data_IF_335052264781
#
_entry.id   IF_335052264781
#
_cell.length_a   1.000
_cell.length_b   1.000
_cell.length_c   1.000
_cell.angle_alpha   90.00
_cell.angle_beta   90.00
_cell.angle_gamma   90.00
#
_symmetry.space_group_name_H-M   'P 1'
#
loop_
_entity.id
_entity.type
_entity.pdbx_description
1 polymer ?
#
# COMPACT_ATOMS: atom_id res chain seq x y z
N UNK A 1 23.16 -3.08 4.73
CA UNK A 1 21.67 -3.60 4.72
C UNK A 1 20.59 -2.76 3.93
N UNK A 2 20.09 -3.50 2.69
CA UNK A 2 18.66 -2.68 2.23
C UNK A 2 18.20 -2.70 3.06
N UNK A 3 17.31 -1.65 3.21
CA UNK A 3 15.93 -1.19 4.38
C UNK A 3 14.74 -0.65 3.50
N UNK A 4 13.68 -1.28 3.61
CA UNK A 4 12.42 -0.88 3.75
C UNK A 4 11.38 -0.98 4.73
N UNK A 5 10.76 0.41 4.23
CA UNK A 5 9.83 0.96 4.93
C UNK A 5 8.85 0.29 4.48
N UNK A 6 7.76 0.03 5.44
CA UNK A 6 6.53 -0.72 5.18
C UNK A 6 5.55 0.18 5.92
N UNK A 7 4.53 0.88 5.27
CA UNK A 7 3.41 2.07 5.78
C UNK A 7 2.43 0.77 5.48
N UNK A 8 2.04 0.80 6.84
CA UNK A 8 0.56 -0.07 6.70
C UNK A 8 -0.62 0.82 7.62
N UNK A 9 -1.59 1.04 6.93
CA UNK A 9 -2.87 1.49 7.12
C UNK A 9 -2.94 1.04 9.15
N UNK A 10 -3.39 2.52 10.06
CA UNK A 10 -3.99 2.47 11.13
C UNK A 10 -5.44 2.10 11.33
N UNK A 11 -5.87 2.66 9.94
CA UNK A 11 -7.71 2.20 10.04
C UNK A 11 -8.25 1.09 10.17
N UNK A 12 -9.13 1.10 11.06
CA UNK A 12 -10.19 -0.10 11.67
C UNK A 12 -11.52 0.04 10.98
N UNK A 13 -11.85 1.01 9.99
CA UNK A 13 -12.68 0.70 8.89
C UNK A 13 -12.79 1.85 7.88
N UNK A 14 -13.42 1.65 7.11
CA UNK A 14 -13.89 2.45 5.94
C UNK A 14 -15.17 3.02 5.73
N UNK A 15 -15.54 4.57 5.57
CA UNK A 15 -17.43 4.76 5.40
C UNK A 15 -17.28 4.67 3.96
N UNK A 16 -18.49 4.07 3.84
CA UNK A 16 -19.18 4.11 2.91
C UNK A 16 -19.79 4.82 2.00
N UNK A 17 -19.86 4.58 0.70
CA UNK A 17 -20.60 5.76 -0.05
C UNK A 17 -22.40 6.47 0.50
N UNK A 18 -22.76 5.11 0.98
CA UNK A 18 -23.83 5.11 1.70
C UNK A 18 -24.04 6.21 3.40
N UNK A 19 -23.15 6.12 3.60
CA UNK A 19 -22.56 6.90 4.72
C UNK A 19 -22.71 5.89 6.12
N UNK A 20 -22.39 4.65 5.64
CA UNK A 20 -22.37 3.63 6.73
C UNK A 20 -20.98 3.31 6.75
N UNK A 21 -20.41 2.31 8.57
CA UNK A 21 -19.45 2.15 8.66
C UNK A 21 -19.16 0.75 8.52
N UNK A 22 -17.74 0.62 7.58
CA UNK A 22 -17.38 -1.12 7.14
C UNK A 22 -16.26 -1.26 8.28
N UNK A 23 -16.44 -2.32 8.60
CA UNK A 23 -15.41 -3.00 9.42
C UNK A 23 -14.24 -3.16 8.78
N UNK A 24 -12.87 -2.72 8.84
CA UNK A 24 -11.82 -3.25 7.58
C UNK A 24 -10.31 -2.89 8.19
N UNK A 25 -9.21 -2.66 7.59
CA UNK A 25 -8.09 -2.76 7.84
C UNK A 25 -6.65 -2.72 7.00
N UNK A 26 -5.86 -3.18 7.29
CA UNK A 26 -4.87 -3.70 6.44
C UNK A 26 -5.05 -5.21 5.64
N UNK A 27 -4.58 -6.09 4.45
CA UNK A 27 -5.13 -7.59 4.27
C UNK A 27 -3.75 -7.96 4.56
N UNK A 28 -4.58 -9.17 5.47
CA UNK A 28 -3.37 -10.10 6.33
C UNK A 28 -2.21 -10.78 4.72
N UNK A 29 -2.64 -11.44 4.21
CA UNK A 29 -1.85 -12.06 2.94
C UNK A 29 -0.73 -11.03 2.31
N UNK A 30 -1.15 -9.91 2.11
CA UNK A 30 0.01 -8.17 1.47
C UNK A 30 1.12 -8.39 1.97
N UNK A 31 0.35 -8.30 3.86
CA UNK A 31 1.73 -7.80 4.70
C UNK A 31 2.83 -9.23 4.76
N UNK A 32 2.01 -10.15 4.96
CA UNK A 32 2.30 -11.29 6.01
C UNK A 32 3.45 -12.06 4.86
N UNK A 33 2.46 -11.84 3.60
CA UNK A 33 3.88 -12.80 2.53
C UNK A 33 5.40 -11.37 2.02
N UNK A 34 4.39 -10.20 1.63
CA UNK A 34 5.32 -9.41 0.88
C UNK A 34 6.52 -9.12 2.38
N UNK A 35 6.52 -9.05 3.25
CA UNK A 35 7.25 -9.29 4.92
C UNK A 35 8.52 -10.42 4.60
N UNK A 36 7.60 -11.60 4.28
CA UNK A 36 8.37 -13.05 4.19
C UNK A 36 9.14 -12.92 2.67
N UNK A 37 8.51 -12.30 1.71
CA UNK A 37 9.29 -12.65 0.43
C UNK A 37 10.92 -11.47 0.71
N UNK A 38 10.06 -10.02 0.74
CA UNK A 38 11.67 -9.36 1.14
C UNK A 38 12.69 -9.63 2.69
N UNK A 39 12.22 -10.32 3.33
CA UNK A 39 13.72 -10.57 4.40
C UNK A 39 14.36 -12.29 3.63
N UNK A 40 13.13 -12.84 2.98
CA UNK A 40 14.11 -13.98 2.67
C UNK A 40 15.25 -13.84 1.54
N UNK A 41 14.67 -11.88 1.10
CA UNK A 41 15.93 -11.80 -0.12
C UNK A 41 17.02 -10.57 0.59
N UNK A 42 17.11 -10.49 1.98
CA UNK A 42 18.09 -10.08 2.96
C UNK A 42 17.38 -8.60 3.47
N UNK A 43 16.73 -7.99 2.59
CA UNK A 43 15.99 -6.66 3.28
C UNK A 43 15.29 -6.91 4.59
N UNK A 44 15.73 -5.90 5.20
CA UNK A 44 14.89 -5.08 6.50
C UNK A 44 14.30 -4.47 6.45
N UNK A 45 13.05 -5.01 6.92
CA UNK A 45 11.61 -4.67 6.52
C UNK A 45 11.69 -3.31 8.23
N UNK A 46 11.11 -2.55 7.77
CA UNK A 46 10.61 -2.11 9.46
C UNK A 46 8.91 -1.62 8.64
N UNK A 47 8.13 -1.66 9.87
CA UNK A 47 6.64 -1.25 9.82
C UNK A 47 6.58 -0.34 10.36
N UNK A 48 5.59 0.58 9.75
CA UNK A 48 5.51 1.76 10.68
C UNK A 48 3.49 1.85 10.25
N UNK A 49 2.65 2.68 10.97
CA UNK A 49 1.85 3.09 11.21
C UNK A 49 1.33 4.80 11.18
N UNK A 50 0.67 5.04 10.65
CA UNK A 50 0.30 6.69 11.32
C UNK A 50 -0.32 7.08 12.92
N UNK A 51 1.10 7.90 13.37
CA UNK A 51 0.80 7.63 14.98
C UNK A 51 1.61 6.49 15.66
N UNK A 52 1.69 5.26 14.94
CA UNK A 52 2.42 4.06 15.70
C UNK A 52 1.54 3.28 16.11
N UNK A 53 0.13 3.25 15.91
CA UNK A 53 -0.88 2.73 16.02
C UNK A 53 -1.30 0.95 15.74
N UNK A 54 -1.26 0.27 16.70
CA UNK A 54 -1.43 -1.39 16.41
C UNK A 54 -2.50 -1.57 15.06
N UNK A 55 -1.92 -1.78 13.93
CA UNK A 55 -3.34 -2.00 12.90
C UNK A 55 -4.21 -2.83 13.16
N UNK A 56 -4.98 -2.68 12.67
CA UNK A 56 -6.44 -3.87 12.47
C UNK A 56 -6.38 -4.77 10.92
N UNK A 57 -6.35 -5.88 11.21
CA UNK A 57 -6.08 -6.52 10.15
C UNK A 57 -8.09 -6.71 9.44
N UNK A 58 -7.86 -6.69 8.21
CA UNK A 58 -9.47 -6.94 7.55
C UNK A 58 -9.63 -8.47 7.57
N UNK A 59 -10.84 -8.29 8.52
CA UNK A 59 -11.11 -9.68 8.62
C UNK A 59 -11.82 -11.05 7.57
N UNK A 60 -12.02 -10.22 6.74
CA UNK A 60 -12.08 -11.16 5.34
C UNK A 60 -10.82 -11.40 4.39
N UNK A 61 -9.34 -10.74 4.66
CA UNK A 61 -8.37 -11.53 4.42
C UNK A 61 -7.82 -13.02 5.43
N UNK A 62 -8.24 -13.51 6.74
CA UNK A 62 -8.19 -14.31 7.07
C UNK A 62 -9.16 -15.82 7.21
N UNK A 63 -8.48 -16.92 6.65
CA UNK A 63 -8.64 -17.61 5.99
C UNK A 63 -8.26 -18.65 6.87
N UNK A 64 -7.63 -18.92 7.91
CA UNK A 64 -6.88 -19.75 8.57
C UNK A 64 -4.78 -19.65 8.53
N UNK A 65 -4.46 -19.43 7.01
CA UNK A 65 -3.07 -19.69 6.51
C UNK A 65 -2.42 -18.74 7.52
N UNK A 66 -3.09 -17.05 7.71
CA UNK A 66 -2.01 -15.71 8.31
C UNK A 66 -2.27 -15.78 9.30
N UNK A 67 -3.59 -15.99 10.19
CA UNK A 67 -3.88 -15.64 11.20
C UNK A 67 -3.31 -15.96 12.60
N UNK A 68 -2.33 -17.01 12.93
CA UNK A 68 -1.30 -17.09 13.77
C UNK A 68 -0.10 -15.56 13.41
N UNK A 69 0.21 -15.93 12.23
CA UNK A 69 1.02 -14.85 11.80
C UNK A 69 0.83 -13.25 11.92
N UNK A 70 -0.50 -13.01 11.42
CA UNK A 70 -0.63 -11.87 11.90
C UNK A 70 -0.81 -11.75 13.35
N UNK A 71 -0.89 -12.65 14.30
CA UNK A 71 -1.30 -12.25 15.50
C UNK A 71 0.22 -12.22 16.13
N UNK A 72 1.29 -12.79 15.97
CA UNK A 72 2.57 -13.10 16.15
C UNK A 72 3.73 -12.28 15.91
N UNK A 73 3.77 -11.33 14.40
CA UNK A 73 4.05 -10.61 13.83
C UNK A 73 4.89 -9.52 14.56
N UNK A 74 5.43 -9.55 15.28
CA UNK A 74 6.34 -8.28 16.44
C UNK A 74 6.25 -7.13 15.48
N UNK A 75 6.37 -6.78 14.52
CA UNK A 75 6.39 -5.21 13.68
C UNK A 75 4.99 -5.18 13.73
N UNK A 76 4.00 -6.09 13.31
CA UNK A 76 2.47 -5.25 13.74
C UNK A 76 2.00 -5.25 15.09
N UNK A 77 2.61 -5.55 15.95
CA UNK A 77 2.31 -5.22 17.75
C UNK A 77 2.83 -4.19 18.05
N UNK A 78 4.31 -4.34 17.59
CA UNK A 78 4.86 -2.84 17.97
C UNK A 78 5.30 -2.15 16.77
N UNK A 79 4.22 -1.61 15.72
CA UNK A 79 4.91 -0.64 14.87
C UNK A 79 5.36 0.68 15.20
N UNK A 80 6.49 1.34 14.37
CA UNK A 80 6.79 2.76 14.49
C UNK A 80 5.99 3.56 13.70
N UNK A 81 6.42 4.95 14.71
CA UNK A 81 5.54 5.79 14.26
C UNK A 81 5.83 5.92 13.10
N UNK A 82 4.71 6.69 12.54
CA UNK A 82 5.14 7.24 11.15
C UNK A 82 5.87 8.96 10.52
N UNK A 83 5.04 8.98 11.66
CA UNK A 83 5.64 10.75 12.12
C UNK A 83 7.25 10.68 12.70
N UNK A 84 7.53 9.55 13.19
CA UNK A 84 9.03 9.60 13.35
C UNK A 84 10.04 9.29 12.24
N UNK A 85 9.50 8.92 10.94
CA UNK A 85 10.18 7.88 9.84
C UNK A 85 11.31 8.91 8.82
N UNK A 86 12.13 9.22 8.72
CA UNK A 86 12.82 9.33 7.49
C UNK A 86 13.34 8.96 6.28
N UNK A 87 12.97 9.51 5.21
CA UNK A 87 13.39 9.01 4.15
C UNK A 87 14.85 8.50 4.01
N UNK A 88 15.58 9.49 4.38
CA UNK A 88 17.20 9.21 4.22
C UNK A 88 17.29 7.63 4.80
N UNK A 89 16.35 7.05 5.77
CA UNK A 89 17.15 5.68 6.74
C UNK A 89 16.65 4.62 5.93
N UNK A 90 15.97 4.77 4.61
CA UNK A 90 15.51 3.68 4.19
C UNK A 90 16.00 3.74 2.32
N UNK A 91 16.00 2.64 1.86
CA UNK A 91 16.36 2.43 0.53
C UNK A 91 15.18 1.77 -0.67
N UNK A 92 13.95 2.17 0.23
CA UNK A 92 12.52 1.98 -0.16
C UNK A 92 11.41 1.84 0.70
N UNK A 93 9.77 2.22 0.17
CA UNK A 93 9.03 2.65 0.73
C UNK A 93 7.81 1.39 0.11
N UNK A 94 6.95 0.55 1.29
CA UNK A 94 6.48 -0.34 0.47
C UNK A 94 4.47 -0.32 1.24
N UNK A 95 3.56 0.26 0.41
CA UNK A 95 2.02 0.52 1.08
C UNK A 95 1.75 -1.18 0.38
N UNK A 96 1.42 -2.00 1.40
CA UNK A 96 -0.04 -3.23 1.28
C UNK A 96 -0.93 -2.49 0.95
N UNK A 97 -1.83 -2.97 0.82
CA UNK A 97 -3.59 -2.84 1.01
C UNK A 97 -4.24 -3.28 1.85
N UNK A 98 -5.49 -3.66 1.42
CA UNK A 98 -7.01 -3.84 2.47
C UNK A 98 -7.89 -2.30 2.42
N UNK A 99 -8.51 -2.39 2.80
CA UNK A 99 -9.24 -0.93 2.38
C UNK A 99 -8.85 0.31 3.43
N UNK A 100 -8.36 -0.37 4.53
CA UNK A 100 -7.62 0.63 5.43
C UNK A 100 -7.02 2.11 4.71
N UNK A 101 -6.41 1.79 3.76
CA UNK A 101 -5.35 2.71 3.45
C UNK A 101 -6.04 4.10 2.80
N UNK A 102 -7.53 3.50 2.20
CA UNK A 102 -8.83 4.59 1.90
C UNK A 102 -9.01 5.37 3.00
N UNK A 103 -8.77 5.18 4.16
CA UNK A 103 -9.40 6.09 4.83
C UNK A 103 -8.28 7.08 5.62
N UNK A 104 -7.13 6.72 5.97
CA UNK A 104 -6.19 7.31 6.49
C UNK A 104 -4.98 7.75 5.44
N UNK A 105 -4.31 6.85 4.67
CA UNK A 105 -3.05 6.90 3.95
C UNK A 105 -3.50 7.77 2.81
N UNK A 106 -4.35 7.89 2.53
CA UNK A 106 -4.89 8.74 1.10
C UNK A 106 -4.82 10.22 1.34
N UNK A 107 -4.95 10.29 3.07
CA UNK A 107 -5.10 12.10 2.85
C UNK A 107 -3.54 12.28 4.40
N UNK A 108 -2.91 11.47 4.48
CA UNK A 108 -1.81 11.21 5.33
C UNK A 108 -0.71 12.23 4.71
N UNK A 109 -0.73 13.70 5.17
CA UNK A 109 0.24 14.71 4.77
C UNK A 109 2.03 14.17 4.90
N UNK A 110 1.99 13.31 6.12
CA UNK A 110 3.48 12.65 6.38
C UNK A 110 3.96 11.85 5.53
N UNK A 111 2.90 11.10 4.99
CA UNK A 111 3.12 10.34 4.30
C UNK A 111 3.76 10.50 2.65
N UNK A 112 2.72 11.57 2.63
CA UNK A 112 2.63 12.72 0.79
C UNK A 112 3.86 12.62 0.98
N UNK A 113 4.65 13.68 2.11
CA UNK A 113 6.08 14.28 2.16
C UNK A 113 6.86 12.95 1.59
N UNK A 114 6.90 12.16 2.59
CA UNK A 114 8.00 10.64 2.76
C UNK A 114 7.50 10.33 0.97
N UNK A 115 6.58 9.77 0.46
CA UNK A 115 6.52 9.94 -0.88
C UNK A 115 7.14 11.15 -1.95
N UNK A 116 7.22 12.22 -1.94
CA UNK A 116 7.96 13.03 -2.68
C UNK A 116 9.18 12.65 -2.63
N UNK A 117 10.02 12.72 -1.42
CA UNK A 117 11.34 12.30 -1.13
C UNK A 117 12.07 10.98 -1.58
N UNK A 118 11.42 10.27 -1.31
CA UNK A 118 11.38 8.70 -1.89
C UNK A 118 11.63 8.78 -3.39
N UNK A 119 10.57 9.66 -4.11
CA UNK A 119 10.63 9.62 -5.57
C UNK A 119 11.55 10.54 -6.01
N UNK A 120 11.89 11.64 -5.10
CA UNK A 120 12.97 12.93 -6.06
C UNK A 120 14.27 12.20 -5.32
N UNK A 121 14.25 11.57 -4.50
CA UNK A 121 15.86 10.62 -4.31
C UNK A 121 15.75 9.33 -5.22
N UNK A 122 15.33 9.50 -6.05
CA UNK A 122 15.23 7.87 -7.23
C UNK A 122 15.62 6.56 -5.94
N UNK A 123 14.45 6.77 -5.23
CA UNK A 123 14.61 5.62 -4.00
C UNK A 123 12.81 4.79 -4.54
N UNK A 124 12.90 3.53 -4.41
CA UNK A 124 12.05 2.57 -4.66
C UNK A 124 10.46 3.12 -3.85
N UNK A 125 9.89 3.36 -4.71
CA UNK A 125 8.43 3.60 -4.33
C UNK A 125 7.53 1.80 -4.63
N UNK A 126 6.81 1.34 -3.79
CA UNK A 126 5.84 0.36 -4.01
C UNK A 126 4.65 0.64 -3.56
N UNK A 127 3.53 0.07 -4.15
CA UNK A 127 2.45 -0.21 -3.24
C UNK A 127 1.38 -1.79 -4.25
N UNK A 128 0.51 -2.07 -3.38
CA UNK A 128 -0.39 -2.93 -3.43
C UNK A 128 -1.92 -2.87 -3.48
N UNK A 129 -2.44 -3.60 -3.99
CA UNK A 129 -3.91 -3.67 -4.36
C UNK A 129 -4.84 -2.18 -3.82
N UNK A 130 -5.43 -1.97 -2.79
CA UNK A 130 -5.54 -0.45 -2.37
C UNK A 130 -4.17 0.19 -1.67
N UNK A 131 -3.34 -0.15 -1.48
CA UNK A 131 -2.31 0.74 -1.10
C UNK A 131 -2.04 1.97 -1.49
N UNK A 132 -2.32 1.86 -2.85
CA UNK A 132 -1.97 2.92 -4.19
C UNK A 132 -2.66 4.16 -3.62
N UNK A 133 -3.93 3.56 -2.58
CA UNK A 133 -4.47 4.77 -2.02
C UNK A 133 -3.80 5.71 -1.42
N UNK A 134 -2.83 5.31 -0.90
CA UNK A 134 -1.84 6.42 -0.17
C UNK A 134 -0.86 7.14 -0.92
N UNK A 135 -0.76 6.93 -2.69
CA UNK A 135 -0.04 7.74 -3.38
C UNK A 135 -0.89 8.68 -3.80
N UNK A 136 -2.38 8.86 -3.22
CA UNK A 136 -3.12 10.38 -3.26
C UNK A 136 -2.41 11.42 -2.64
N UNK A 137 -1.89 10.81 -1.31
CA UNK A 137 -1.31 12.12 -0.32
C UNK A 137 -0.11 12.47 -0.98
N UNK A 138 0.73 12.05 -1.99
CA UNK A 138 1.87 12.72 -2.61
C UNK A 138 1.51 13.82 -3.69
N UNK A 139 1.13 14.88 -2.90
CA UNK A 139 0.51 16.43 -3.77
C UNK A 139 1.68 17.33 -3.44
N UNK A 140 2.24 18.02 -3.67
CA UNK A 140 3.12 19.18 -4.01
C UNK A 140 2.52 20.17 -3.19
N UNK A 141 2.91 21.06 -2.87
CA UNK A 141 2.28 22.57 -2.58
C UNK A 141 1.56 23.44 -3.58
N UNK A 142 2.66 23.25 -4.71
CA UNK A 142 2.08 23.46 -6.26
C UNK A 142 0.50 22.85 -6.89
N UNK A 143 0.08 22.23 -6.22
CA UNK A 143 -0.51 20.89 -6.38
C UNK A 143 -0.43 19.65 -7.37
N UNK A 144 1.12 19.93 -7.77
CA UNK A 144 1.61 18.85 -8.54
C UNK A 144 1.49 17.94 -7.94
N UNK A 145 0.86 16.53 -8.34
CA UNK A 145 0.96 15.19 -8.46
C UNK A 145 2.31 14.34 -8.04
N UNK A 146 2.99 13.98 -7.70
CA UNK A 146 4.29 13.31 -7.81
C UNK A 146 4.47 12.22 -8.66
N UNK A 147 3.57 11.06 -8.60
CA UNK A 147 2.95 9.88 -9.94
C UNK A 147 2.61 10.50 -10.98
N UNK A 148 2.37 11.88 -11.45
CA UNK A 148 1.82 11.90 -12.70
C UNK A 148 2.42 11.38 -13.79
N UNK A 149 1.67 10.75 -14.84
CA UNK A 149 2.21 10.32 -15.99
C UNK A 149 2.86 8.70 -15.48
N UNK A 150 2.91 8.44 -14.17
CA UNK A 150 3.34 6.77 -14.14
C UNK A 150 2.25 6.13 -14.17
N UNK A 151 3.13 5.07 -15.14
CA UNK A 151 1.91 3.59 -15.48
C UNK A 151 1.92 2.73 -13.94
N UNK A 152 0.70 2.09 -13.87
CA UNK A 152 0.87 1.66 -12.64
C UNK A 152 -0.84 0.68 -12.25
N UNK A 153 -0.33 -0.69 -11.75
CA UNK A 153 -1.57 -1.14 -11.63
C UNK A 153 -2.68 -1.24 -10.40
N UNK A 154 -3.33 -1.39 -9.95
CA UNK A 154 -4.02 -1.27 -8.62
C UNK A 154 -5.45 -1.55 -8.70
N UNK A 155 -5.66 -1.93 -7.86
CA UNK A 155 -7.23 -2.40 -7.96
C UNK A 155 -8.55 -1.70 -8.65
N UNK A 156 -8.98 -2.87 -9.22
CA UNK A 156 -9.80 -2.18 -10.61
C UNK A 156 -10.74 -1.95 -10.17
N UNK A 157 -11.50 -1.34 -10.80
CA UNK A 157 -13.21 -0.72 -10.83
C UNK A 157 -14.06 -2.12 -11.36
N UNK A 158 -13.48 -2.99 -11.94
CA UNK A 158 -14.24 -4.31 -12.20
C UNK A 158 -14.30 -5.25 -11.21
N UNK A 159 -12.75 -5.02 -10.40
CA UNK A 159 -12.83 -5.99 -8.98
C UNK A 159 -13.23 -5.70 -7.80
N UNK A 160 -13.20 -4.11 -7.84
CA UNK A 160 -14.42 -3.24 -6.44
C UNK A 160 -16.03 -3.61 -6.91
N UNK A 161 -16.27 -3.95 -8.11
CA UNK A 161 -17.72 -4.12 -8.70
C UNK A 161 -18.21 -5.70 -8.02
N UNK A 162 -17.06 -6.14 -8.33
CA UNK A 162 -16.82 -7.86 -7.84
C UNK A 162 -17.37 -7.93 -7.18
N UNK A 163 -16.43 -7.68 -5.78
CA UNK A 163 -16.40 -7.43 -4.42
C UNK A 163 -17.80 -6.85 -3.48
N UNK A 164 -18.20 -6.08 -4.21
CA UNK A 164 -19.56 -5.88 -3.99
C UNK A 164 -19.83 -4.73 -2.56
N UNK A 165 -18.74 -3.73 -2.48
CA UNK A 165 -18.67 -3.07 -1.60
C UNK A 165 -18.74 -1.97 -2.27
N UNK A 166 -19.56 -1.23 -1.76
CA UNK A 166 -19.99 0.29 -2.47
C UNK A 166 -19.23 1.52 -1.60
N UNK A 167 -17.86 1.50 -2.33
CA UNK A 167 -16.58 2.10 -1.37
C UNK A 167 -17.16 4.06 -2.09
N UNK A 168 -16.16 4.76 -0.98
CA UNK A 168 -16.61 6.23 -1.06
C UNK A 168 -15.71 6.58 -2.53
N UNK A 169 -15.19 6.19 -3.19
CA UNK A 169 -14.44 7.11 -4.25
C UNK A 169 -13.69 5.55 -4.73
N UNK A 170 -13.40 5.34 -5.91
CA UNK A 170 -12.45 4.71 -6.85
C UNK A 170 -11.21 5.06 -6.78
N UNK A 171 -10.08 4.33 -5.78
CA UNK A 171 -8.59 4.50 -5.83
C UNK A 171 -8.23 4.19 -7.39
N UNK A 172 -8.95 3.76 -8.22
CA UNK A 172 -7.96 4.13 -9.80
C UNK A 172 -8.55 5.01 -10.50
N UNK A 173 -9.87 5.23 -10.17
CA UNK A 173 -10.29 6.51 -10.56
C UNK A 173 -9.55 8.22 -10.66
N UNK A 174 -9.18 7.47 -8.56
CA UNK A 174 -8.82 8.79 -8.69
C UNK A 174 -7.23 9.14 -8.71
N UNK A 175 -6.22 8.23 -9.01
CA UNK A 175 -5.16 8.17 -9.30
C UNK A 175 -5.32 8.85 -11.38
N UNK A 176 -6.14 8.11 -11.92
CA UNK A 176 -6.33 8.61 -13.27
C UNK A 176 -6.66 10.46 -13.03
N UNK A 177 -7.37 11.07 -12.33
CA UNK A 177 -7.80 12.23 -12.32
C UNK A 177 -6.66 13.14 -12.08
N UNK A 178 -5.94 12.53 -11.46
CA UNK A 178 -4.68 13.29 -10.48
C UNK A 178 -3.78 12.80 -11.85
N UNK A 179 -3.55 12.26 -13.22
CA UNK A 179 -2.96 12.12 -14.46
C UNK A 179 -1.61 10.47 -13.78
N UNK A 180 -2.50 9.50 -13.60
CA UNK A 180 -1.60 8.40 -13.59
C UNK A 180 -2.37 7.53 -14.70
N UNK A 181 -1.62 7.10 -15.16
CA UNK A 181 -1.72 6.08 -16.40
C UNK A 181 -2.16 4.36 -15.92
N UNK A 182 -3.45 4.21 -16.13
CA UNK A 182 -3.64 3.01 -15.27
C UNK A 182 -3.13 1.65 -16.37
N UNK A 183 -2.91 0.77 -16.04
CA UNK A 183 -2.67 -0.51 -16.73
C UNK A 183 -3.32 -1.52 -16.14
N UNK A 184 -4.65 -1.89 -16.08
CA UNK A 184 -5.17 -3.07 -15.84
C UNK A 184 -5.11 -4.39 -16.06
N UNK A 185 -4.84 -5.25 -15.53
CA UNK A 185 -4.97 -6.65 -15.90
C UNK A 185 -6.30 -7.30 -15.92
N UNK A 186 -6.45 -8.76 -16.36
CA UNK A 186 -7.67 -9.11 -15.94
C UNK A 186 -7.93 -9.23 -14.59
N UNK A 187 -9.35 -9.14 -13.90
CA UNK A 187 -9.79 -9.30 -12.77
C UNK A 187 -9.11 -10.63 -11.81
N UNK A 188 -8.69 -10.50 -10.51
CA UNK A 188 -8.35 -11.08 -10.18
C UNK A 188 -7.09 -12.08 -10.02
N UNK A 189 -6.59 -11.58 -11.73
CA UNK A 189 -5.22 -12.06 -11.81
C UNK A 189 -3.78 -11.35 -11.47
N UNK A 190 -3.05 -12.04 -11.41
CA UNK A 190 -1.40 -11.35 -10.94
C UNK A 190 -1.02 -10.19 -11.96
N UNK A 191 -1.16 -9.21 -11.70
CA UNK A 191 -0.60 -8.00 -12.70
C UNK A 191 0.14 -7.24 -11.54
N UNK A 192 1.35 -6.84 -12.09
CA UNK A 192 2.58 -5.95 -11.58
C UNK A 192 2.82 -5.27 -12.64
N UNK A 193 3.41 -3.67 -12.44
CA UNK A 193 3.30 -3.05 -13.29
C UNK A 193 4.75 -2.22 -12.67
N UNK A 194 5.95 -1.93 -13.59
CA UNK A 194 7.34 -1.49 -12.90
C UNK A 194 7.26 -0.02 -14.04
N UNK A 195 7.07 1.08 -13.62
CA UNK A 195 7.77 2.49 -13.83
C UNK A 195 8.99 3.08 -13.89
N UNK A 196 9.83 2.29 -13.77
CA UNK A 196 11.65 3.33 -13.59
C UNK A 196 11.16 2.77 -11.89
N UNK A 197 11.39 3.61 -11.36
CA UNK A 197 11.23 3.64 -9.64
C UNK A 197 9.88 3.11 -8.52
N UNK A 198 8.42 3.14 -9.55
CA UNK A 198 7.28 2.66 -8.91
C UNK A 198 7.34 1.36 -9.35
N UNK A 199 6.88 0.55 -8.54
CA UNK A 199 6.26 -1.00 -8.19
C UNK A 199 5.13 -1.27 -8.31
N UNK A 200 4.12 -1.20 -8.66
CA UNK A 200 2.38 -1.48 -8.24
C UNK A 200 1.86 -2.91 -8.93
N UNK A 201 1.41 -3.18 -7.78
CA UNK A 201 0.38 -4.90 -8.02
C UNK A 201 -1.03 -4.54 -8.23
N UNK A 202 -1.55 -5.39 -8.51
CA UNK A 202 -3.14 -5.11 -8.68
C UNK A 202 -3.93 -5.38 -7.37
N UNK A 203 -3.51 -6.68 -6.96
CA UNK A 203 -5.10 -7.17 -6.29
C UNK A 203 -3.85 -8.44 -5.22
N UNK A 204 -4.71 -9.11 -4.41
CA UNK A 204 -4.13 -9.99 -3.55
C UNK A 204 -3.16 -10.42 -4.15
N UNK A 205 -3.39 -11.28 -5.25
CA UNK A 205 -2.88 -12.49 -6.25
C UNK A 205 -2.03 -12.21 -7.02
N UNK A 206 -1.45 -10.51 -6.58
CA UNK A 206 -0.28 -9.89 -7.39
C UNK A 206 1.09 -9.82 -5.77
N UNK A 207 0.89 -10.08 -4.67
CA UNK A 207 1.44 -9.85 -3.65
C UNK A 207 2.89 -10.58 -3.67
N UNK A 208 3.09 -11.74 -3.87
CA UNK A 208 4.41 -12.57 -4.02
C UNK A 208 4.97 -11.83 -5.45
N UNK A 209 4.68 -11.99 -6.34
CA UNK A 209 5.18 -11.02 -7.80
C UNK A 209 5.62 -9.68 -7.58
N UNK A 210 4.96 -9.11 -6.71
CA UNK A 210 4.94 -7.51 -6.50
C UNK A 210 6.22 -7.33 -5.36
N UNK A 211 6.25 -7.97 -4.34
CA UNK A 211 7.52 -7.79 -3.49
C UNK A 211 8.53 -8.60 -4.10
N UNK A 212 8.41 -9.67 -4.94
CA UNK A 212 9.96 -10.25 -5.73
C UNK A 212 10.03 -9.20 -6.57
N UNK A 213 9.67 -8.50 -7.17
CA UNK A 213 10.00 -7.32 -8.46
C UNK A 213 10.04 -6.31 -7.63
N UNK A 214 10.39 -6.05 -6.37
CA UNK A 214 11.19 -4.81 -5.56
C UNK A 214 12.07 -5.45 -4.93
N UNK A 215 12.15 -6.67 -4.77
CA UNK A 215 13.49 -7.53 -4.12
C UNK A 215 14.74 -7.77 -5.09
N UNK A 216 13.86 -7.57 -6.54
CA UNK A 216 15.14 -7.77 -7.42
C UNK A 216 15.48 -6.03 -7.99
N UNK A 217 14.82 -4.92 -7.88
CA UNK A 217 14.91 -3.87 -8.27
C UNK A 217 15.75 -3.06 -6.92
N UNK A 218 16.29 -3.66 -5.96
CA UNK A 218 17.51 -3.21 -4.29
C UNK A 218 18.23 -4.28 -4.32
#
# INVERSE_FOLDING_TARGET
MTKLLMVVSGADSLTLADGTSHPTGFWAEEVVESVRVLREAGIEVTVATPGGVVPTVDKGSLDGRFDEVVATLEDLQSPADLGEMNAADFDAIYLPGGHGPMTDLAFDQTLGALLAEFHDSDKLVAALCHGPAGLLSAVRADGTFVFAGKEMAVFSDEEERQGGLDVPYSVAGRLAELGARLAPGEPWSSTVVVDGRLVTGQNPQSTVATATQVAALL
#
